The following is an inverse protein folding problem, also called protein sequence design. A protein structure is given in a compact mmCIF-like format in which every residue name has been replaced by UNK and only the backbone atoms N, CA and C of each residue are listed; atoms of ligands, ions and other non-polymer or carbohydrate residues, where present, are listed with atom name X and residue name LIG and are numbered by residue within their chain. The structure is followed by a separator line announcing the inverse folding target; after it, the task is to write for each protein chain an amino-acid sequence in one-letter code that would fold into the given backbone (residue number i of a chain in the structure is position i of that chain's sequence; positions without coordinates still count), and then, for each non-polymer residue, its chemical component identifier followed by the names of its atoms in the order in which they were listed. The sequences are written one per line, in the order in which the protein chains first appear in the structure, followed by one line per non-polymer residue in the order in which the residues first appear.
data_IF_380740795828
#
_entry.id   IF_380740795828
#
_cell.length_a   1.000
_cell.length_b   1.000
_cell.length_c   1.000
_cell.angle_alpha   90.00
_cell.angle_beta   90.00
_cell.angle_gamma   90.00
#
_symmetry.space_group_name_H-M   'P 1'
#
loop_
_entity.id
_entity.type
_entity.pdbx_description
1 polymer ?
#
# COMPACT_ATOMS: atom_id res chain seq x y z
N UNK A 1 -28.81 -44.55 -30.95
CA UNK A 1 -30.05 -44.19 -31.55
C UNK A 1 -31.06 -44.59 -30.47
N UNK A 2 -32.40 -44.40 -30.13
CA UNK A 2 -33.08 -43.35 -30.82
C UNK A 2 -33.02 -42.62 -29.11
N UNK A 3 -33.60 -40.98 -29.43
CA UNK A 3 -34.46 -40.07 -30.32
C UNK A 3 -35.34 -39.58 -29.45
N UNK A 4 -35.67 -38.56 -29.04
CA UNK A 4 -36.63 -37.44 -28.91
C UNK A 4 -37.95 -38.32 -27.40
N UNK A 5 -38.54 -36.95 -26.66
CA UNK A 5 -39.06 -35.45 -26.63
C UNK A 5 -39.62 -35.32 -25.46
N UNK A 6 -39.67 -33.67 -25.62
CA UNK A 6 -39.99 -33.10 -24.66
C UNK A 6 -41.47 -33.20 -24.12
N UNK A 7 -41.79 -32.77 -23.08
CA UNK A 7 -42.82 -31.49 -23.15
C UNK A 7 -42.64 -30.26 -22.32
N UNK A 8 -42.50 -29.44 -23.17
CA UNK A 8 -43.05 -27.67 -22.47
C UNK A 8 -44.65 -27.62 -21.84
N UNK A 9 -44.70 -26.94 -20.70
CA UNK A 9 -45.56 -25.79 -20.73
C UNK A 9 -45.87 -25.04 -19.67
N UNK A 10 -45.55 -23.58 -20.34
CA UNK A 10 -45.90 -22.53 -19.27
C UNK A 10 -46.81 -22.75 -18.19
N UNK A 11 -46.27 -21.68 -17.16
CA UNK A 11 -47.08 -20.54 -16.82
C UNK A 11 -46.26 -19.26 -16.59
N UNK A 12 -46.61 -18.02 -16.63
CA UNK A 12 -46.24 -16.84 -17.13
C UNK A 12 -47.24 -15.97 -15.50
N UNK A 13 -46.39 -15.39 -14.91
CA UNK A 13 -47.07 -14.25 -14.54
C UNK A 13 -46.55 -12.69 -14.85
N UNK A 14 -46.48 -12.42 -15.59
CA UNK A 14 -46.30 -10.77 -15.72
C UNK A 14 -46.95 -9.63 -14.30
N UNK A 15 -45.78 -8.81 -14.27
CA UNK A 15 -46.43 -7.49 -13.26
C UNK A 15 -45.33 -6.76 -13.30
N UNK A 16 -46.13 -5.87 -14.47
CA UNK A 16 -46.03 -4.26 -14.85
C UNK A 16 -45.12 -3.49 -14.01
N UNK A 17 -44.37 -3.20 -14.92
CA UNK A 17 -43.28 -1.39 -14.18
C UNK A 17 -44.62 -0.70 -14.33
N UNK A 18 -44.12 0.05 -13.15
CA UNK A 18 -44.97 1.20 -12.85
C UNK A 18 -43.86 1.92 -12.40
N UNK A 19 -43.04 2.58 -13.59
CA UNK A 19 -42.79 4.32 -13.61
C UNK A 19 -43.93 5.35 -12.77
N UNK A 20 -43.87 6.15 -11.57
CA UNK A 20 -44.74 7.13 -11.27
C UNK A 20 -43.43 8.55 -10.75
N UNK A 21 -43.47 9.13 -11.52
CA UNK A 21 -44.09 10.60 -11.45
C UNK A 21 -44.17 10.65 -10.35
N UNK A 22 -44.27 11.71 -9.08
CA UNK A 22 -45.01 12.54 -8.36
C UNK A 22 -44.26 14.07 -8.40
N UNK A 23 -44.95 14.72 -8.96
CA UNK A 23 -45.09 16.26 -8.68
C UNK A 23 -46.66 16.56 -8.49
N UNK A 24 -46.24 17.82 -7.65
CA UNK A 24 -46.98 18.71 -7.86
C UNK A 24 -47.76 18.30 -5.98
N UNK A 25 -47.47 19.54 -4.91
CA UNK A 25 -47.90 19.96 -3.74
C UNK A 25 -48.37 21.63 -4.35
N UNK A 26 -49.82 22.01 -3.84
CA UNK A 26 -50.42 22.36 -4.16
C UNK A 26 -50.11 24.12 -3.68
N UNK A 27 -49.44 25.40 -4.15
CA UNK A 27 -49.30 26.46 -3.83
C UNK A 27 -51.05 27.32 -3.66
N UNK A 28 -51.44 27.53 -1.90
CA UNK A 28 -52.69 28.20 -2.44
C UNK A 28 -52.48 29.71 -2.06
N UNK A 29 -52.70 30.70 -2.89
CA UNK A 29 -52.27 31.92 -2.66
C UNK A 29 -53.44 32.93 -1.94
N UNK A 30 -52.76 33.62 -1.39
CA UNK A 30 -53.50 34.62 -0.60
C UNK A 30 -52.38 35.54 -1.00
N UNK A 31 -53.11 36.91 -2.00
CA UNK A 31 -52.37 38.12 -2.14
C UNK A 31 -52.01 39.15 -1.25
N UNK A 32 -51.13 39.16 -0.95
CA UNK A 32 -50.12 40.92 -0.95
C UNK A 32 -49.04 41.13 -1.70
N UNK A 33 -49.18 42.23 -2.35
CA UNK A 33 -47.57 42.69 -3.59
C UNK A 33 -46.85 43.18 -2.58
N UNK A 34 -45.47 43.00 -2.87
CA UNK A 34 -44.60 44.06 -3.08
C UNK A 34 -43.18 42.78 -3.76
N UNK A 35 -42.08 43.65 -4.31
CA UNK A 35 -41.11 43.63 -5.57
C UNK A 35 -39.82 43.10 -4.37
N UNK A 36 -39.21 42.29 -5.41
CA UNK A 36 -37.96 41.79 -5.56
C UNK A 36 -37.04 40.88 -4.97
N UNK A 37 -36.86 40.00 -5.98
CA UNK A 37 -35.98 38.89 -5.74
C UNK A 37 -35.76 37.59 -5.01
N UNK A 38 -36.08 36.70 -5.51
CA UNK A 38 -35.37 35.19 -4.97
C UNK A 38 -35.27 34.39 -3.74
N UNK A 39 -36.97 33.87 -3.68
CA UNK A 39 -36.78 32.65 -2.37
C UNK A 39 -35.90 31.25 -2.68
N UNK A 40 -35.47 31.40 -1.45
CA UNK A 40 -34.80 29.95 -0.54
C UNK A 40 -35.52 29.53 0.21
N UNK A 41 -36.08 28.44 -0.11
CA UNK A 41 -37.00 27.21 0.72
C UNK A 41 -36.01 27.09 1.86
N UNK A 42 -36.02 27.02 3.19
CA UNK A 42 -35.47 26.55 4.69
C UNK A 42 -35.55 25.16 4.99
N UNK A 43 -34.99 24.46 4.33
CA UNK A 43 -34.79 22.70 5.09
C UNK A 43 -34.43 23.06 6.40
N UNK A 44 -35.61 23.58 7.53
CA UNK A 44 -34.64 23.23 8.69
C UNK A 44 -34.25 21.44 8.67
N UNK A 45 -33.20 20.99 9.88
CA UNK A 45 -32.87 20.25 10.20
C UNK A 45 -31.20 19.26 9.63
N UNK A 46 -31.06 19.87 8.79
CA UNK A 46 -29.20 19.63 8.86
C UNK A 46 -28.44 20.41 8.22
N UNK A 47 -28.72 21.40 8.28
CA UNK A 47 -27.39 22.45 7.66
C UNK A 47 -26.27 22.55 8.85
N UNK A 48 -26.03 22.30 9.59
CA UNK A 48 -25.27 21.94 10.78
C UNK A 48 -24.11 21.23 10.49
N UNK A 49 -24.51 19.81 10.30
CA UNK A 49 -23.86 18.67 9.67
C UNK A 49 -23.25 19.06 8.40
N UNK A 50 -24.10 19.25 7.53
CA UNK A 50 -23.71 19.13 5.72
C UNK A 50 -22.74 20.50 5.67
N UNK A 51 -22.82 21.62 6.50
CA UNK A 51 -21.98 22.76 6.40
C UNK A 51 -20.46 22.34 7.31
N UNK A 52 -20.99 21.57 7.95
CA UNK A 52 -19.52 21.18 9.15
C UNK A 52 -18.79 20.26 7.83
N UNK A 53 -18.82 19.22 6.91
CA UNK A 53 -18.67 18.60 6.48
C UNK A 53 -17.68 19.06 4.62
N UNK A 54 -18.98 20.12 4.72
CA UNK A 54 -18.01 21.22 3.47
C UNK A 54 -17.13 21.66 3.78
N UNK A 55 -16.68 22.51 5.45
CA UNK A 55 -15.31 22.77 5.86
C UNK A 55 -14.29 21.72 6.35
N UNK A 56 -14.40 20.21 6.17
CA UNK A 56 -13.37 19.62 6.32
C UNK A 56 -12.08 19.49 5.62
N UNK A 57 -10.92 19.46 5.80
CA UNK A 57 -9.81 19.35 5.13
C UNK A 57 -10.34 18.21 4.11
N UNK A 58 -10.77 17.35 4.75
CA UNK A 58 -11.28 15.80 3.36
C UNK A 58 -12.05 16.27 2.44
N UNK A 59 -12.64 16.85 2.85
CA UNK A 59 -14.39 17.33 1.46
C UNK A 59 -13.40 18.41 0.93
N UNK A 60 -12.33 19.28 1.10
CA UNK A 60 -11.57 20.54 0.25
C UNK A 60 -10.65 19.50 -0.19
N UNK A 61 -9.70 18.64 -0.06
CA UNK A 61 -9.68 17.64 -1.06
C UNK A 61 -10.21 16.53 -1.90
N UNK A 62 -11.44 16.25 -1.70
CA UNK A 62 -12.17 15.78 -2.47
C UNK A 62 -12.62 16.14 -3.37
N UNK A 63 -12.80 18.11 -3.04
CA UNK A 63 -13.36 18.81 -3.95
C UNK A 63 -11.85 19.67 -4.93
N UNK A 64 -10.90 19.35 -4.64
CA UNK A 64 -9.72 19.81 -5.58
C UNK A 64 -9.34 18.59 -6.57
N UNK A 65 -9.49 17.14 -6.00
CA UNK A 65 -9.71 15.80 -6.93
C UNK A 65 -10.42 16.37 -8.37
N UNK A 66 -11.96 16.31 -7.82
CA UNK A 66 -13.05 16.43 -8.73
C UNK A 66 -13.23 17.65 -9.43
N UNK A 67 -12.70 18.73 -9.44
CA UNK A 67 -12.84 19.81 -10.20
C UNK A 67 -11.80 20.70 -10.82
N UNK A 68 -10.62 20.04 -10.82
CA UNK A 68 -9.56 20.97 -10.95
C UNK A 68 -8.89 21.35 -10.32
N UNK A 69 -7.25 21.64 -10.29
CA UNK A 69 -6.67 22.74 -9.08
C UNK A 69 -7.22 24.20 -9.86
N UNK A 70 -8.10 24.66 -9.42
CA UNK A 70 -8.67 26.35 -9.84
C UNK A 70 -8.51 27.07 -7.99
N UNK A 71 -7.20 27.32 -8.14
CA UNK A 71 -7.05 27.90 -7.05
C UNK A 71 -7.84 29.01 -6.36
N UNK A 72 -8.59 28.95 -5.04
CA UNK A 72 -8.81 30.20 -4.47
C UNK A 72 -7.85 30.63 -3.27
N UNK A 73 -6.53 31.27 -3.38
CA UNK A 73 -5.86 32.41 -2.43
C UNK A 73 -5.59 31.68 -1.08
N UNK A 74 -4.83 30.51 -1.34
CA UNK A 74 -4.17 30.00 -0.07
C UNK A 74 -2.57 29.19 -0.78
N UNK A 75 -1.31 29.23 -0.68
CA UNK A 75 -0.36 29.17 -1.02
C UNK A 75 -0.04 27.76 -1.93
N UNK A 76 0.13 27.24 -2.88
CA UNK A 76 0.80 26.37 -4.01
C UNK A 76 1.43 25.44 -2.49
N UNK A 77 1.09 24.58 -2.00
CA UNK A 77 1.07 23.68 -1.04
C UNK A 77 0.87 21.95 -1.47
N UNK A 78 1.56 20.77 -2.41
CA UNK A 78 1.27 19.91 -2.04
C UNK A 78 0.27 19.06 -0.87
N UNK A 79 -0.73 18.98 -1.06
CA UNK A 79 -1.60 18.44 0.03
C UNK A 79 -1.37 17.10 0.64
N UNK A 80 -1.43 17.03 1.96
CA UNK A 80 -0.84 15.37 2.76
C UNK A 80 -1.47 14.32 2.00
N UNK A 81 -0.35 13.41 2.44
CA UNK A 81 -0.97 11.62 1.74
C UNK A 81 -2.24 11.31 2.47
N UNK A 82 -2.04 11.31 3.81
CA UNK A 82 -3.10 11.46 4.56
C UNK A 82 -4.39 12.05 4.32
N UNK A 83 -4.67 13.12 3.54
CA UNK A 83 -6.11 13.90 3.21
C UNK A 83 -6.23 13.27 2.10
N UNK A 84 -5.03 13.22 0.86
CA UNK A 84 -5.52 12.85 -0.52
C UNK A 84 -5.83 11.69 -0.35
N UNK A 85 -5.47 10.39 0.12
CA UNK A 85 -5.62 9.07 0.62
C UNK A 85 -7.06 8.90 0.87
N UNK A 86 -7.06 10.07 1.85
CA UNK A 86 -8.98 9.46 2.61
C UNK A 86 -9.71 10.70 1.24
N UNK A 87 -9.45 11.04 0.58
CA UNK A 87 -10.19 11.55 -0.52
C UNK A 87 -10.65 10.81 -1.85
N UNK A 88 -9.14 9.78 -2.02
CA UNK A 88 -9.62 8.58 -2.79
C UNK A 88 -10.28 7.57 -2.70
N UNK A 89 -10.56 7.48 -1.15
CA UNK A 89 -11.43 6.21 -0.52
C UNK A 89 -13.06 6.71 -0.33
N UNK A 90 -13.23 8.19 -0.74
CA UNK A 90 -14.72 9.07 -0.05
C UNK A 90 -15.85 8.10 -1.50
N UNK A 91 -15.10 7.94 -2.58
CA UNK A 91 -15.45 8.12 -3.67
C UNK A 91 -15.81 5.95 -4.16
N UNK A 92 -15.37 5.25 -3.18
CA UNK A 92 -15.36 4.07 -3.54
C UNK A 92 -16.12 3.19 -2.85
N UNK A 93 -16.82 3.58 -1.63
CA UNK A 93 -18.00 3.26 -1.05
C UNK A 93 -19.57 3.08 -1.57
N UNK A 94 -20.23 4.27 -2.79
CA UNK A 94 -20.87 3.88 -3.32
C UNK A 94 -21.24 2.82 -3.97
N UNK A 95 -22.43 1.81 -3.28
CA UNK A 95 -22.86 0.19 -4.36
C UNK A 95 -21.91 -0.73 -3.66
N UNK A 96 -21.55 -0.84 -2.71
CA UNK A 96 -20.74 -2.03 -2.52
C UNK A 96 -21.24 -2.70 -1.62
N UNK A 97 -21.74 -4.02 -1.83
CA UNK A 97 -22.67 -5.21 -1.04
C UNK A 97 -21.36 -5.62 0.75
N UNK A 98 -22.29 -5.65 1.50
CA UNK A 98 -21.39 -5.69 2.77
C UNK A 98 -20.48 -7.31 2.50
N UNK A 99 -19.79 -7.04 2.71
CA UNK A 99 -18.77 -8.40 2.62
C UNK A 99 -19.03 -9.33 3.88
N UNK A 100 -18.27 -11.03 3.59
CA UNK A 100 -18.81 -11.19 4.50
C UNK A 100 -17.69 -11.65 5.38
N UNK A 101 -18.25 -11.70 6.94
CA UNK A 101 -17.27 -12.05 8.22
C UNK A 101 -15.68 -12.29 8.12
N UNK A 102 -15.25 -13.35 7.73
CA UNK A 102 -14.42 -14.02 7.38
C UNK A 102 -13.71 -13.23 5.90
N UNK A 103 -13.98 -12.53 4.90
CA UNK A 103 -12.88 -11.82 4.06
C UNK A 103 -12.17 -11.45 4.18
N UNK A 104 -10.79 -11.77 3.80
CA UNK A 104 -9.83 -11.49 4.48
C UNK A 104 -9.12 -10.52 3.03
N UNK A 105 -9.27 -8.73 3.28
CA UNK A 105 -8.78 -7.69 2.72
C UNK A 105 -7.30 -7.30 2.61
N UNK A 106 -6.36 -7.51 1.88
CA UNK A 106 -5.34 -7.42 1.80
C UNK A 106 -5.11 -5.80 1.43
N UNK A 107 -5.09 -5.00 2.43
CA UNK A 107 -5.07 -3.65 2.26
C UNK A 107 -3.97 -2.61 2.57
N UNK A 108 -2.32 -3.45 2.63
CA UNK A 108 -1.89 -2.95 3.19
C UNK A 108 -0.95 -1.98 1.98
N UNK A 109 -1.49 -0.97 1.12
CA UNK A 109 -1.16 0.02 0.34
C UNK A 109 -2.61 0.87 0.39
N UNK A 110 -3.95 0.75 0.32
CA UNK A 110 -5.03 2.07 -0.18
C UNK A 110 -6.04 1.48 0.69
N UNK A 111 -6.21 2.28 2.15
CA UNK A 111 -7.18 2.09 2.91
C UNK A 111 -7.79 3.67 3.26
N UNK A 112 -9.11 3.62 4.03
CA UNK A 112 -9.34 4.74 4.08
C UNK A 112 -8.86 5.64 5.07
N UNK A 113 -8.40 6.44 5.49
CA UNK A 113 -7.17 6.91 7.05
C UNK A 113 -8.06 7.38 7.77
N UNK A 114 -8.03 7.57 8.92
CA UNK A 114 -7.72 8.92 9.93
C UNK A 114 -6.68 9.59 9.99
N UNK A 115 -6.86 10.87 9.74
CA UNK A 115 -6.23 11.92 9.25
C UNK A 115 -6.34 13.13 11.03
N UNK A 116 -5.77 13.15 11.20
CA UNK A 116 -5.60 14.87 12.40
C UNK A 116 -5.70 15.90 11.52
N UNK A 117 -6.62 17.01 12.04
CA UNK A 117 -6.83 18.11 10.96
C UNK A 117 -5.97 19.01 11.04
N UNK A 118 -4.42 18.72 10.96
CA UNK A 118 -3.40 19.18 10.28
C UNK A 118 -3.34 17.85 9.19
N UNK A 119 -4.01 17.02 8.83
CA UNK A 119 -4.06 16.24 7.46
C UNK A 119 -2.69 15.18 8.43
N UNK A 120 -2.03 14.65 9.16
CA UNK A 120 -1.47 13.72 9.24
C UNK A 120 -2.03 12.66 9.74
N UNK A 121 -1.43 11.55 9.94
CA UNK A 121 -2.45 10.37 10.08
C UNK A 121 -2.35 10.19 11.72
N UNK A 122 -3.27 9.76 12.10
CA UNK A 122 -3.41 9.21 13.20
C UNK A 122 -2.36 7.94 13.29
N UNK A 123 -1.74 7.75 14.85
CA UNK A 123 -0.92 6.72 15.05
C UNK A 123 -1.81 5.37 15.11
N UNK A 124 -3.08 5.15 15.09
CA UNK A 124 -3.89 4.21 15.26
C UNK A 124 -4.95 4.50 14.14
N UNK A 125 -4.96 3.50 13.34
CA UNK A 125 -5.61 2.73 12.06
C UNK A 125 -6.64 1.72 12.04
N UNK A 126 -8.25 1.64 12.38
CA UNK A 126 -9.12 0.91 12.36
C UNK A 126 -9.67 0.45 10.76
N UNK A 127 -9.99 -0.59 11.24
CA UNK A 127 -11.05 -1.31 9.79
C UNK A 127 -12.48 -2.14 10.24
N UNK A 128 -13.31 -1.75 11.00
CA UNK A 128 -14.32 -2.42 11.33
C UNK A 128 -13.74 -2.78 12.99
N UNK A 129 -13.66 -4.01 13.61
CA UNK A 129 -12.89 -4.19 14.83
C UNK A 129 -11.17 -4.59 14.25
N UNK A 130 -11.02 -4.26 13.44
CA UNK A 130 -9.44 -4.57 13.39
C UNK A 130 -8.61 -3.10 13.06
N UNK A 131 -7.30 -2.87 14.34
CA UNK A 131 -6.74 -2.02 14.44
C UNK A 131 -5.43 -2.31 14.11
N UNK A 132 -4.66 -1.18 13.64
CA UNK A 132 -2.87 -1.25 13.34
C UNK A 132 -2.22 0.20 13.72
N UNK A 133 -1.16 0.05 14.23
CA UNK A 133 -0.32 1.03 14.26
C UNK A 133 0.40 1.95 12.91
N UNK A 134 0.50 2.55 12.60
CA UNK A 134 1.13 3.26 11.33
C UNK A 134 2.21 4.07 11.59
N UNK A 135 3.13 4.57 10.68
CA UNK A 135 3.98 5.76 10.42
C UNK A 135 3.77 7.30 9.98
N UNK A 136 4.14 7.74 10.59
CA UNK A 136 4.00 9.06 9.45
C UNK A 136 3.75 8.79 8.35
N UNK A 137 3.92 8.24 7.22
CA UNK A 137 3.54 7.75 6.16
C UNK A 137 2.67 7.25 5.89
N UNK A 138 1.88 7.19 6.97
CA UNK A 138 0.68 6.48 6.65
C UNK A 138 0.99 4.56 6.54
N UNK A 139 2.36 4.00 6.70
CA UNK A 139 2.38 2.80 6.30
C UNK A 139 2.16 2.24 7.84
N UNK A 140 1.49 0.61 7.84
CA UNK A 140 1.60 -0.32 8.82
C UNK A 140 2.92 -0.73 9.27
N UNK A 141 3.27 -0.79 10.68
CA UNK A 141 4.43 -1.11 11.33
C UNK A 141 3.93 -2.08 12.58
N UNK A 142 2.79 -2.43 12.15
CA UNK A 142 2.82 -3.49 13.29
C UNK A 142 1.44 -4.82 12.76
N UNK A 143 1.41 -5.97 13.75
CA UNK A 143 0.31 -6.51 13.36
C UNK A 143 -0.92 -6.13 13.65
N UNK A 144 -1.85 -6.42 13.11
CA UNK A 144 -3.75 -6.35 12.90
C UNK A 144 -4.10 -6.56 14.21
N UNK A 145 -4.91 -5.88 15.05
CA UNK A 145 -5.32 -6.74 16.17
C UNK A 145 -6.42 -6.16 16.74
N UNK A 146 -7.19 -6.19 18.05
CA UNK A 146 -8.52 -5.73 18.39
C UNK A 146 -8.40 -4.13 18.27
N UNK A 147 -9.99 -4.06 18.74
CA UNK A 147 -9.62 -2.57 18.90
C UNK A 147 -8.99 -1.77 20.45
N UNK A 148 -8.25 -3.23 21.14
CA UNK A 148 -7.31 -2.58 22.19
C UNK A 148 -6.33 -2.45 21.96
N UNK A 149 -5.54 -2.20 20.68
CA UNK A 149 -4.47 -1.64 20.13
C UNK A 149 -4.27 -0.30 20.52
N UNK A 150 -2.84 -0.29 21.40
CA UNK A 150 -2.51 1.14 21.84
C UNK A 150 -1.09 1.58 20.88
N UNK A 151 -1.43 2.88 20.16
CA UNK A 151 -0.39 3.61 19.36
C UNK A 151 -0.15 4.39 20.21
N UNK A 152 0.52 4.55 21.19
CA UNK A 152 0.74 5.62 21.84
C UNK A 152 1.49 7.31 21.09
N UNK A 153 2.24 6.80 20.02
CA UNK A 153 3.21 7.85 19.41
C UNK A 153 3.48 7.76 18.03
N UNK A 154 3.07 8.66 17.28
CA UNK A 154 2.97 8.48 15.92
C UNK A 154 4.91 8.55 15.54
N UNK A 155 5.40 7.35 14.68
CA UNK A 155 6.77 7.08 14.50
C UNK A 155 6.77 7.97 13.08
N UNK A 156 7.97 8.43 13.18
CA UNK A 156 8.43 9.44 11.97
C UNK A 156 9.43 8.21 11.07
N UNK A 157 8.91 8.42 10.01
CA UNK A 157 9.61 7.54 8.64
C UNK A 157 10.73 8.94 8.08
N UNK A 158 12.05 8.67 8.65
CA UNK A 158 13.33 9.46 8.47
C UNK A 158 13.04 9.27 7.02
N UNK A 159 13.93 7.89 6.34
CA UNK A 159 13.99 7.87 4.97
C UNK A 159 13.33 6.79 4.17
N UNK A 160 13.21 7.53 2.97
CA UNK A 160 12.15 6.70 1.91
C UNK A 160 13.35 6.64 0.86
N UNK A 161 12.76 5.07 0.38
CA UNK A 161 14.04 4.50 -1.05
C UNK A 161 12.83 4.01 -1.95
N UNK A 162 12.91 5.09 -2.98
CA UNK A 162 11.97 4.89 -4.36
C UNK A 162 13.15 4.01 -5.20
N UNK A 163 12.22 2.92 -5.69
CA UNK A 163 13.15 1.94 -6.67
C UNK A 163 12.52 1.80 -7.86
N UNK A 164 12.64 1.93 -8.97
CA UNK A 164 11.99 2.23 -10.45
C UNK A 164 12.91 1.33 -11.00
N UNK A 165 12.27 -0.11 -11.69
CA UNK A 165 12.65 -0.64 -12.75
C UNK A 165 12.26 -0.27 -14.29
N UNK A 166 13.14 0.51 -14.97
CA UNK A 166 12.49 0.99 -16.39
C UNK A 166 12.63 -0.01 -17.42
N UNK A 167 12.04 -0.15 -18.33
CA UNK A 167 12.12 -0.98 -19.53
C UNK A 167 13.33 -1.18 -20.53
N UNK A 168 13.27 -2.52 -20.94
CA UNK A 168 14.83 -2.81 -21.86
C UNK A 168 15.26 -1.47 -22.51
N UNK A 169 16.09 -0.91 -22.30
CA UNK A 169 16.37 0.57 -23.04
C UNK A 169 17.65 -0.01 -24.19
N UNK A 170 17.69 0.34 -25.43
CA UNK A 170 18.91 -0.06 -25.94
C UNK A 170 19.85 0.73 -25.61
N UNK A 171 19.78 2.27 -25.66
CA UNK A 171 20.53 3.55 -25.38
C UNK A 171 20.75 3.41 -23.94
N UNK A 172 22.58 3.53 -23.93
CA UNK A 172 23.23 3.70 -22.25
C UNK A 172 22.42 4.82 -21.67
N UNK A 173 21.67 5.02 -20.98
CA UNK A 173 21.22 6.13 -20.26
C UNK A 173 22.72 6.97 -19.52
N UNK A 174 22.85 8.07 -19.45
CA UNK A 174 23.71 9.10 -18.64
C UNK A 174 23.41 9.47 -17.12
N UNK A 175 24.35 8.50 -16.32
CA UNK A 175 23.66 8.62 -15.02
C UNK A 175 24.09 10.08 -14.47
N UNK A 176 24.65 10.64 -15.07
CA UNK A 176 24.48 11.97 -14.25
C UNK A 176 23.21 13.35 -15.03
N UNK A 177 22.92 12.83 -16.45
CA UNK A 177 21.61 13.45 -16.44
C UNK A 177 20.92 13.02 -15.89
N UNK A 178 20.43 11.63 -15.23
CA UNK A 178 19.46 10.86 -14.90
C UNK A 178 18.78 11.51 -13.48
N UNK A 179 20.07 11.84 -12.89
CA UNK A 179 20.69 12.42 -11.44
C UNK A 179 20.20 13.85 -11.98
N UNK A 180 20.35 14.49 -12.16
CA UNK A 180 20.27 16.21 -12.28
C UNK A 180 18.47 16.06 -12.52
N UNK A 181 17.88 15.33 -13.21
CA UNK A 181 16.76 15.09 -13.54
C UNK A 181 15.70 14.63 -12.71
N UNK A 182 15.98 13.99 -11.73
CA UNK A 182 15.20 13.40 -10.88
C UNK A 182 15.19 14.50 -9.55
N UNK A 183 16.88 15.60 -9.43
CA UNK A 183 16.77 16.18 -8.41
C UNK A 183 16.26 16.92 -8.55
N UNK A 184 15.97 17.71 -10.09
CA UNK A 184 15.31 19.11 -10.47
C UNK A 184 13.99 18.93 -10.26
N UNK A 185 13.53 17.61 -11.19
CA UNK A 185 11.85 17.13 -10.98
C UNK A 185 11.04 17.41 -9.63
N UNK A 186 12.12 16.79 -8.38
CA UNK A 186 11.39 16.89 -7.19
C UNK A 186 11.93 18.03 -6.47
N UNK A 187 12.67 18.87 -6.71
CA UNK A 187 12.46 19.98 -6.25
C UNK A 187 11.51 20.97 -6.67
N UNK A 188 11.10 21.28 -8.16
CA UNK A 188 10.64 21.62 -8.80
C UNK A 188 9.39 21.59 -8.64
N UNK A 189 8.81 20.25 -8.95
CA UNK A 189 7.41 19.75 -8.91
C UNK A 189 6.57 19.53 -7.98
N UNK A 190 7.64 18.67 -6.86
CA UNK A 190 6.92 18.46 -5.48
C UNK A 190 7.36 19.30 -4.35
N UNK A 191 7.97 20.49 -4.84
CA UNK A 191 8.52 21.80 -3.70
C UNK A 191 9.59 21.05 -2.53
N UNK A 192 10.03 19.95 -2.78
CA UNK A 192 10.98 19.34 -1.80
C UNK A 192 12.07 20.13 -1.89
N UNK A 193 12.58 20.52 -0.33
CA UNK A 193 14.03 21.28 -0.59
C UNK A 193 15.36 19.94 -0.97
N UNK A 194 16.13 20.39 -1.67
CA UNK A 194 16.80 19.88 -1.70
C UNK A 194 18.24 19.06 -1.27
N UNK A 195 18.24 19.61 -0.35
CA UNK A 195 18.45 19.01 1.27
C UNK A 195 18.41 17.71 1.55
N UNK A 196 16.66 17.81 1.24
CA UNK A 196 15.94 16.45 1.79
C UNK A 196 16.05 15.55 0.66
N UNK A 197 16.85 15.57 -0.65
CA UNK A 197 16.97 14.47 -1.79
C UNK A 197 18.22 14.21 -1.64
N UNK A 198 18.45 13.05 -0.99
CA UNK A 198 20.04 12.25 -0.85
C UNK A 198 20.48 11.81 -1.97
N UNK A 199 20.89 10.72 -2.42
CA UNK A 199 21.35 10.27 -3.56
C UNK A 199 20.48 9.65 -5.00
N UNK A 200 20.94 9.75 -6.39
CA UNK A 200 20.37 9.49 -7.11
C UNK A 200 21.03 8.35 -8.04
N UNK A 201 20.62 6.87 -7.23
CA UNK A 201 21.58 6.07 -8.44
C UNK A 201 20.59 5.20 -9.23
N UNK A 202 21.66 4.89 -10.38
CA UNK A 202 21.53 4.16 -11.80
C UNK A 202 22.25 2.91 -11.79
N UNK A 203 21.68 1.87 -11.74
CA UNK A 203 22.25 0.49 -11.98
C UNK A 203 21.70 -0.42 -12.83
N UNK A 204 21.52 -0.29 -14.12
CA UNK A 204 20.54 -0.57 -15.35
C UNK A 204 20.14 -2.29 -15.17
N UNK A 205 18.96 -2.14 -14.95
CA UNK A 205 17.37 -1.22 -15.21
C UNK A 205 17.04 -0.65 -13.88
N UNK A 206 17.74 -0.54 -12.72
CA UNK A 206 16.94 0.21 -11.62
C UNK A 206 17.57 1.51 -11.56
N UNK A 207 16.56 2.41 -10.65
CA UNK A 207 16.93 3.59 -10.51
C UNK A 207 16.24 3.99 -9.27
N UNK A 208 17.18 4.23 -8.25
CA UNK A 208 17.22 4.44 -6.69
C UNK A 208 17.12 6.14 -6.02
N UNK A 209 16.34 6.43 -6.03
CA UNK A 209 15.93 7.42 -5.27
C UNK A 209 16.06 7.94 -3.57
N UNK A 210 16.33 8.20 -2.35
CA UNK A 210 16.61 8.29 -1.44
C UNK A 210 16.70 9.60 -0.95
N UNK A 211 14.96 9.80 -0.20
CA UNK A 211 14.69 10.95 0.52
C UNK A 211 14.58 10.82 1.41
N UNK A 212 15.24 11.88 2.44
CA UNK A 212 16.22 11.86 3.87
C UNK A 212 15.35 13.18 4.53
N UNK A 213 15.01 12.89 6.02
CA UNK A 213 13.87 14.00 6.61
C UNK A 213 13.69 13.44 8.08
N UNK A 214 15.00 14.11 8.61
CA UNK A 214 15.00 13.69 10.31
C UNK A 214 13.68 14.39 10.46
N UNK A 215 13.33 14.41 12.12
CA UNK A 215 12.11 15.29 12.88
C UNK A 215 12.54 16.83 13.03
N UNK A 216 14.11 16.63 13.75
CA UNK A 216 14.92 18.19 13.83
C UNK A 216 14.79 19.00 12.62
N UNK A 217 15.03 18.28 11.65
CA UNK A 217 15.64 19.36 10.16
C UNK A 217 14.31 19.44 9.67
N UNK A 218 13.31 19.05 10.46
CA UNK A 218 11.91 19.55 9.45
C UNK A 218 11.39 21.14 9.93
N UNK A 219 11.18 21.86 8.87
CA UNK A 219 10.85 22.84 9.44
C UNK A 219 9.57 23.37 8.98
N UNK A 220 8.48 24.16 9.91
CA UNK A 220 6.87 23.56 10.00
C UNK A 220 6.21 24.36 8.26
N UNK A 221 7.07 24.74 7.28
CA UNK A 221 6.72 25.20 6.07
C UNK A 221 7.36 23.88 4.72
N UNK A 222 8.45 22.78 5.52
CA UNK A 222 8.95 22.32 4.71
C UNK A 222 7.69 21.30 4.10
N UNK A 223 7.93 20.41 2.63
CA UNK A 223 6.66 19.71 2.27
C UNK A 223 7.70 18.08 2.94
N UNK A 224 6.63 17.35 3.54
CA UNK A 224 6.71 15.81 4.24
C UNK A 224 7.30 14.99 2.96
N UNK A 225 8.70 14.18 3.21
CA UNK A 225 9.40 13.34 2.10
C UNK A 225 7.97 12.41 2.12
N UNK A 226 7.50 12.24 2.96
CA UNK A 226 6.11 10.64 2.32
C UNK A 226 5.58 11.46 1.88
N UNK A 227 4.98 12.45 1.49
CA UNK A 227 3.93 13.42 0.61
C UNK A 227 4.41 13.50 -1.06
N UNK A 228 5.71 13.63 -1.03
CA UNK A 228 6.58 13.53 -1.86
C UNK A 228 6.48 12.10 -2.66
N UNK A 229 6.67 11.21 -1.86
CA UNK A 229 6.87 10.20 -2.30
C UNK A 229 5.60 9.47 -2.59
N UNK A 230 4.63 9.94 -2.28
CA UNK A 230 3.09 9.09 -2.84
C UNK A 230 3.12 9.93 -3.93
N UNK A 231 3.13 11.21 -4.30
CA UNK A 231 2.81 11.96 -5.33
C UNK A 231 3.72 11.24 -6.54
N UNK A 232 5.09 10.98 -6.21
CA UNK A 232 6.00 10.73 -6.97
C UNK A 232 5.57 9.31 -7.53
N UNK A 233 5.03 8.92 -6.66
CA UNK A 233 4.65 7.19 -6.99
C UNK A 233 3.46 7.14 -7.89
N UNK A 234 2.53 7.96 -7.68
CA UNK A 234 1.26 7.95 -8.53
C UNK A 234 1.88 8.34 -9.75
N UNK A 235 2.35 9.28 -9.76
CA UNK A 235 3.14 10.40 -11.51
C UNK A 235 3.42 8.96 -11.95
N UNK A 236 4.64 7.92 -11.70
CA UNK A 236 5.27 7.15 -12.29
C UNK A 236 4.31 6.12 -12.72
N UNK A 237 3.31 5.85 -12.05
CA UNK A 237 2.17 4.65 -12.68
C UNK A 237 0.70 5.49 -13.16
N UNK A 238 1.55 6.59 -13.54
CA UNK A 238 0.29 7.14 -14.47
C UNK A 238 -1.00 7.35 -14.17
N UNK A 239 -1.28 7.82 -12.45
CA UNK A 239 -2.48 8.32 -11.80
C UNK A 239 -2.04 9.56 -11.05
N UNK A 240 -1.68 10.50 -11.99
CA UNK A 240 -0.80 11.48 -11.56
C UNK A 240 -2.32 12.44 -10.76
N UNK A 241 -2.02 13.22 -9.74
CA UNK A 241 -2.67 14.35 -8.98
C UNK A 241 -2.51 15.27 -9.57
N UNK A 242 -1.87 15.33 -10.85
CA UNK A 242 -1.52 17.24 -10.95
C UNK A 242 -2.30 16.98 -12.08
N UNK A 243 -3.58 17.99 -12.56
CA UNK A 243 -4.76 18.09 -13.62
C UNK A 243 -3.37 18.33 -15.02
N UNK A 244 -4.11 17.63 -15.84
CA UNK A 244 -3.20 17.85 -17.38
C UNK A 244 -1.70 18.37 -17.20
N UNK A 245 -0.88 17.92 -16.22
CA UNK A 245 0.62 17.83 -15.78
C UNK A 245 1.14 16.51 -16.04
N UNK A 246 1.23 15.54 -16.53
CA UNK A 246 1.45 13.84 -16.87
C UNK A 246 3.48 14.37 -16.27
N UNK A 247 3.81 13.64 -15.56
CA UNK A 247 5.10 13.34 -15.54
C UNK A 247 6.02 12.61 -16.51
N UNK A 248 6.48 13.51 -17.71
CA UNK A 248 6.93 12.37 -18.37
C UNK A 248 8.70 12.75 -18.14
N UNK A 249 9.24 11.42 -17.64
CA UNK A 249 10.57 10.94 -18.33
C UNK A 249 11.48 11.24 -18.73
N UNK A 250 11.99 12.02 -19.64
CA UNK A 250 12.75 12.29 -20.87
C UNK A 250 14.10 12.42 -20.70
N UNK A 251 15.00 11.23 -20.48
CA UNK A 251 16.57 11.42 -20.14
C UNK A 251 16.98 11.61 -21.75
N UNK A 252 18.65 12.65 -22.00
CA UNK A 252 19.03 12.42 -23.51
C UNK A 252 18.08 12.38 -24.57
N UNK A 253 16.59 12.40 -24.87
CA UNK A 253 15.88 12.25 -25.60
C UNK A 253 15.15 11.32 -25.56
N UNK A 254 15.49 10.40 -24.64
CA UNK A 254 14.85 8.85 -24.47
C UNK A 254 13.93 9.24 -23.61
N UNK A 255 12.56 8.57 -23.89
CA UNK A 255 11.29 8.30 -22.34
C UNK A 255 11.59 7.15 -22.19
N UNK A 256 11.38 7.49 -21.05
CA UNK A 256 11.95 5.85 -19.98
C UNK A 256 10.48 5.82 -19.42
N UNK A 257 9.82 4.20 -19.83
CA UNK A 257 9.10 3.71 -19.24
C UNK A 257 9.10 2.57 -17.89
N UNK A 258 8.42 2.48 -16.64
CA UNK A 258 8.43 1.98 -15.71
C UNK A 258 7.43 0.88 -15.37
N UNK A 259 8.36 -0.34 -15.57
CA UNK A 259 7.54 -1.69 -15.44
C UNK A 259 7.48 -1.61 -13.93
N UNK A 260 8.15 -1.79 -13.23
CA UNK A 260 7.90 -2.08 -11.55
C UNK A 260 8.74 -0.62 -10.48
N UNK A 261 7.67 -0.02 -9.99
CA UNK A 261 8.22 0.75 -9.07
C UNK A 261 7.99 0.22 -7.49
N UNK A 262 8.53 0.20 -6.58
CA UNK A 262 8.50 -0.30 -4.83
C UNK A 262 9.12 0.86 -4.12
N UNK A 263 8.34 1.60 -3.31
CA UNK A 263 8.81 2.39 -2.05
C UNK A 263 9.01 1.76 -0.84
N UNK A 264 9.70 2.07 0.11
CA UNK A 264 10.46 1.37 0.92
C UNK A 264 10.45 2.35 2.06
N UNK A 265 10.27 1.96 3.06
CA UNK A 265 10.22 3.01 4.09
C UNK A 265 10.83 2.69 5.59
N UNK A 266 11.40 3.96 6.30
CA UNK A 266 12.64 3.86 7.51
C UNK A 266 12.22 4.80 8.36
N UNK A 267 11.48 3.99 9.20
CA UNK A 267 11.52 4.92 10.43
C UNK A 267 12.45 5.05 11.48
N UNK A 268 11.92 6.01 12.36
CA UNK A 268 13.27 6.32 13.52
C UNK A 268 12.92 4.59 14.19
N UNK A 269 11.88 4.06 14.93
CA UNK A 269 11.70 2.68 15.26
C UNK A 269 11.04 1.83 14.77
N UNK A 270 11.77 0.64 14.58
CA UNK A 270 11.96 -0.47 13.86
C UNK A 270 10.52 -0.98 13.97
N UNK A 271 9.56 -1.46 13.26
CA UNK A 271 8.14 -1.75 13.48
C UNK A 271 8.03 -3.00 14.06
N UNK A 272 6.83 -3.43 14.75
CA UNK A 272 6.74 -4.87 15.52
C UNK A 272 5.63 -5.46 15.25
N UNK A 273 6.32 -6.49 13.80
CA UNK A 273 5.54 -7.56 13.71
C UNK A 273 6.32 -8.87 14.23
N UNK A 274 4.73 -9.76 14.61
CA UNK A 274 4.87 -11.12 15.39
C UNK A 274 5.36 -11.96 14.21
N UNK A 275 6.63 -12.45 14.19
CA UNK A 275 7.24 -13.68 13.59
C UNK A 275 6.09 -14.44 13.12
N UNK A 276 4.68 -14.73 13.33
CA UNK A 276 3.22 -15.65 12.83
C UNK A 276 3.77 -15.97 11.38
N UNK A 277 4.44 -15.78 10.53
CA UNK A 277 4.43 -16.06 9.64
C UNK A 277 5.63 -17.21 9.01
N UNK A 278 6.15 -18.04 10.02
CA UNK A 278 6.43 -19.62 10.21
C UNK A 278 4.93 -20.19 11.02
N UNK A 279 4.31 -20.56 10.25
CA UNK A 279 3.19 -21.32 10.23
C UNK A 279 3.59 -22.20 11.35
N UNK A 280 3.04 -23.08 12.23
CA UNK A 280 3.81 -24.44 13.65
C UNK A 280 4.05 -25.52 12.10
N UNK A 281 3.24 -25.52 11.12
CA UNK A 281 3.73 -26.67 10.15
C UNK A 281 4.60 -26.60 10.19
N UNK A 282 5.51 -25.27 9.02
CA UNK A 282 6.52 -25.47 8.54
C UNK A 282 8.13 -25.61 9.20
N UNK A 283 7.64 -25.12 10.63
CA UNK A 283 8.67 -25.27 12.08
C UNK A 283 8.73 -26.77 12.06
N UNK A 284 7.77 -27.59 12.32
CA UNK A 284 7.07 -28.87 12.60
C UNK A 284 8.23 -30.13 11.63
N UNK A 285 7.61 -29.11 10.27
CA UNK A 285 8.70 -29.74 8.92
C UNK A 285 9.94 -29.70 9.17
N UNK A 286 10.60 -28.37 9.76
CA UNK A 286 11.76 -28.71 9.62
C UNK A 286 12.87 -28.99 10.68
N UNK A 287 12.12 -29.19 11.84
CA UNK A 287 12.57 -30.36 12.93
C UNK A 287 12.74 -31.45 12.97
N UNK A 288 11.54 -32.09 11.57
CA UNK A 288 11.50 -33.39 11.13
C UNK A 288 12.94 -33.70 10.57
N UNK A 289 13.34 -32.69 9.77
CA UNK A 289 14.10 -33.03 8.13
C UNK A 289 15.25 -33.15 9.11
N UNK A 290 15.88 -32.06 10.32
CA UNK A 290 16.54 -31.63 11.08
C UNK A 290 17.17 -33.19 11.68
N UNK A 291 16.32 -33.97 12.74
CA UNK A 291 16.19 -35.66 12.99
C UNK A 291 16.41 -36.63 12.31
N UNK A 292 15.98 -36.23 11.32
CA UNK A 292 16.11 -37.47 10.35
C UNK A 292 17.68 -37.48 10.12
N UNK A 293 18.37 -35.94 9.39
CA UNK A 293 19.62 -35.88 8.93
C UNK A 293 20.60 -36.48 10.41
N UNK A 294 20.43 -35.89 11.67
CA UNK A 294 21.36 -36.41 12.67
C UNK A 294 21.15 -38.00 12.98
N UNK A 295 20.21 -38.37 12.71
CA UNK A 295 19.69 -39.96 12.61
C UNK A 295 20.99 -40.20 11.90
N UNK A 296 20.18 -40.21 10.74
CA UNK A 296 21.51 -41.02 9.50
C UNK A 296 22.79 -40.16 9.67
N UNK A 297 23.55 -39.24 10.13
CA UNK A 297 24.68 -39.19 10.54
C UNK A 297 25.69 -40.27 11.93
N UNK A 298 24.57 -40.09 12.75
CA UNK A 298 24.59 -41.10 13.54
C UNK A 298 24.66 -42.70 13.02
N UNK A 299 24.19 -43.08 12.48
CA UNK A 299 23.95 -44.30 11.54
C UNK A 299 25.37 -44.65 10.92
N UNK A 300 25.59 -43.51 10.24
CA UNK A 300 26.76 -43.91 9.15
C UNK A 300 27.96 -43.37 10.27
N UNK A 301 27.67 -43.17 10.90
CA UNK A 301 29.19 -42.98 11.90
C UNK A 301 29.25 -44.57 12.91
N UNK A 302 28.53 -44.73 13.42
CA UNK A 302 28.39 -46.39 14.20
C UNK A 302 28.43 -47.06 12.87
N UNK A 303 27.89 -47.14 11.63
CA UNK A 303 28.10 -48.75 10.52
C UNK A 303 29.85 -48.39 10.41
N UNK A 304 30.50 -47.18 10.36
CA UNK A 304 31.56 -46.72 10.30
C UNK A 304 32.37 -47.73 11.03
N UNK A 305 32.42 -47.38 12.39
CA UNK A 305 32.79 -47.82 13.56
C UNK A 305 32.58 -49.14 13.55
N UNK A 306 32.03 -49.77 13.26
CA UNK A 306 31.59 -51.54 13.15
C UNK A 306 32.63 -52.00 12.00
N UNK A 307 32.15 -51.93 10.77
CA UNK A 307 32.90 -51.82 10.07
C UNK A 307 34.47 -51.49 10.13
N UNK A 308 35.40 -51.30 10.83
CA UNK A 308 36.50 -50.81 11.51
C UNK A 308 36.86 -52.08 12.48
N UNK A 309 36.02 -52.11 12.90
CA UNK A 309 36.38 -53.81 14.18
C UNK A 309 36.11 -55.16 13.55
N UNK A 310 35.39 -55.46 12.36
CA UNK A 310 35.20 -56.34 11.28
C UNK A 310 36.37 -56.80 10.76
N UNK A 311 36.71 -56.01 10.17
CA UNK A 311 38.40 -55.85 9.32
C UNK A 311 39.42 -56.13 10.02
N UNK A 312 39.47 -55.14 11.10
CA UNK A 312 40.29 -55.78 12.09
C UNK A 312 39.96 -56.76 12.48
N UNK A 313 39.54 -57.94 12.84
CA UNK A 313 39.12 -59.34 13.63
C UNK A 313 39.11 -60.43 12.18
N UNK A 314 39.04 -59.77 11.00
CA UNK A 314 39.15 -61.02 9.75
C UNK A 314 40.75 -61.36 9.40
N UNK A 315 41.59 -59.72 9.65
CA UNK A 315 42.68 -59.30 9.48
C UNK A 315 43.67 -60.37 10.68
N UNK A 316 43.19 -60.03 11.53
CA UNK A 316 43.88 -60.92 12.59
C UNK A 316 43.89 -62.56 12.60
N UNK A 317 42.66 -62.70 12.16
CA UNK A 317 42.27 -64.32 12.08
C UNK A 317 43.27 -64.83 10.75
N UNK A 318 43.09 -64.39 9.73
CA UNK A 318 44.20 -64.35 8.19
C UNK A 318 44.88 -64.24 8.81
N UNK A 319 45.55 -63.73 9.52
CA UNK A 319 47.15 -63.98 10.07
C UNK A 319 47.44 -65.06 10.94
N UNK A 320 46.79 -65.18 11.82
CA UNK A 320 46.86 -66.47 12.36
C UNK A 320 46.56 -68.24 11.51
N UNK A 321 45.70 -68.27 10.74
CA UNK A 321 46.17 -69.09 9.71
C UNK A 321 47.20 -69.19 9.03
N UNK A 322 47.69 -68.02 8.69
CA UNK A 322 49.03 -68.14 8.03
C UNK A 322 50.23 -68.60 8.55
N UNK A 323 50.24 -68.60 10.32
CA UNK A 323 50.95 -68.99 11.35
C UNK A 323 50.89 -70.58 10.81
N UNK A 324 49.78 -70.71 11.33
CA UNK A 324 49.33 -72.37 11.30
C UNK A 324 49.80 -72.63 9.90
N UNK A 325 49.84 -72.73 8.84
CA UNK A 325 50.29 -72.92 7.27
C UNK A 325 52.00 -73.17 7.37
N UNK A 326 52.64 -71.86 7.87
CA UNK A 326 54.14 -72.24 8.04
C UNK A 326 54.56 -73.04 8.75
N UNK A 327 54.30 -73.63 9.97
CA UNK A 327 54.20 -74.37 10.84
C UNK A 327 54.65 -76.05 10.60
#
# INVERSE_FOLDING_TARGET
MPIFRLPSWHRFYTLESHFRTCSRLSCVSSSAAAQGSGTTCPCAGSHGAAAALRQSPAHHAFRTRRRGYRSSSERSSVTSKCLLMKAEMMGSKSGRREKPKDAFEDTDGLYDPECENTGVFKAKQCNGTTCWCVNTAGVRRTDKQDADLKCSQLVRTMWIIIEMKHAESNTPLNAESLKRFFKETISKRYMLDGRYIGDVLYEKPYITIDLKQNSSEKSSGDVDIADVAYYFEKDVKGDSVFHNNQLNVSIDNEMLTFEKTAVYYVDEIPPEFSMKSLTPGLIAVIVVVIIAIVAAIVVLVLTRRRKGKYVKAEVKEMNEMHRGLNA
#
